data_IF_746831957190
#
_entry.id   IF_746831957190
#
_cell.length_a   1.000
_cell.length_b   1.000
_cell.length_c   1.000
_cell.angle_alpha   90.00
_cell.angle_beta   90.00
_cell.angle_gamma   90.00
#
_symmetry.space_group_name_H-M   'P 1'
#
loop_
_entity.id
_entity.type
_entity.pdbx_description
1 polymer ?
#
# COMPACT_ATOMS: atom_id res chain seq x y z
N UNK A 1 -17.24 79.13 3.57
CA UNK A 1 -18.12 78.88 3.50
C UNK A 1 -18.82 77.18 3.50
N UNK A 2 -19.57 76.55 4.36
CA UNK A 2 -20.02 77.10 5.84
C UNK A 2 -21.01 75.77 6.55
N UNK A 3 -20.34 75.51 7.40
CA UNK A 3 -21.29 74.92 8.92
C UNK A 3 -22.72 73.49 8.46
N UNK A 4 -22.86 72.95 8.91
CA UNK A 4 -22.73 72.49 10.45
C UNK A 4 -22.46 71.40 11.07
N UNK A 5 -22.02 71.48 12.26
CA UNK A 5 -21.88 69.87 12.93
C UNK A 5 -22.85 70.71 14.27
N UNK A 6 -23.80 69.81 14.81
CA UNK A 6 -23.91 69.44 16.37
C UNK A 6 -24.60 67.74 16.78
N UNK A 7 -24.17 67.10 17.53
CA UNK A 7 -23.34 67.29 18.78
C UNK A 7 -23.96 65.58 19.44
N UNK A 8 -23.45 65.53 20.71
CA UNK A 8 -22.43 65.72 22.08
C UNK A 8 -22.78 64.41 22.13
N UNK A 9 -21.50 63.09 23.01
CA UNK A 9 -21.17 63.76 24.40
C UNK A 9 -22.45 62.77 24.80
N UNK A 10 -22.20 61.93 25.94
CA UNK A 10 -20.93 61.46 27.01
C UNK A 10 -22.05 60.27 28.11
N UNK A 11 -20.83 58.94 27.85
CA UNK A 11 -20.29 58.60 29.14
C UNK A 11 -21.22 57.82 29.96
N UNK A 12 -21.13 56.51 30.51
CA UNK A 12 -20.73 55.37 31.68
C UNK A 12 -22.02 54.69 32.44
N UNK A 13 -21.60 53.65 32.74
CA UNK A 13 -21.24 52.78 33.81
C UNK A 13 -23.26 52.63 34.12
N UNK A 14 -23.61 51.02 34.59
CA UNK A 14 -23.04 50.46 35.69
C UNK A 14 -23.92 49.27 35.73
N UNK A 15 -23.20 48.42 36.52
CA UNK A 15 -23.51 46.75 37.11
C UNK A 15 -24.63 46.51 38.23
N UNK A 16 -25.48 45.92 37.86
CA UNK A 16 -26.33 44.90 38.34
C UNK A 16 -26.11 43.25 38.51
N UNK A 17 -26.75 42.37 39.58
CA UNK A 17 -26.35 40.88 39.60
C UNK A 17 -27.88 40.24 39.36
N UNK A 18 -27.53 38.97 38.97
CA UNK A 18 -28.34 38.18 39.14
C UNK A 18 -29.61 37.58 39.79
N UNK A 19 -30.31 36.91 39.17
CA UNK A 19 -31.58 35.93 39.65
C UNK A 19 -31.43 34.62 38.92
N UNK A 20 -31.93 33.57 39.85
CA UNK A 20 -31.69 31.77 39.81
C UNK A 20 -32.80 31.30 39.58
N UNK A 21 -32.37 30.06 38.76
CA UNK A 21 -32.79 28.70 38.75
C UNK A 21 -34.97 29.02 37.72
N UNK A 22 -35.76 27.56 37.45
CA UNK A 22 -34.27 26.53 37.09
C UNK A 22 -34.87 25.74 35.42
N UNK A 23 -33.78 24.31 35.25
CA UNK A 23 -33.83 23.39 34.87
C UNK A 23 -34.37 22.87 33.56
N UNK A 24 -33.71 22.66 32.33
CA UNK A 24 -34.31 21.13 31.73
C UNK A 24 -32.69 20.69 31.10
N UNK A 25 -33.21 18.91 31.01
CA UNK A 25 -31.70 18.36 30.16
C UNK A 25 -31.67 18.43 29.04
N UNK A 26 -30.42 17.92 28.32
CA UNK A 26 -30.31 17.15 27.19
C UNK A 26 -28.27 17.30 26.73
N UNK A 27 -27.71 16.93 27.38
CA UNK A 27 -26.11 16.54 26.34
C UNK A 27 -25.99 15.42 26.69
N UNK A 28 -26.11 14.81 27.70
CA UNK A 28 -25.72 13.23 28.24
C UNK A 28 -26.60 11.97 27.08
N UNK A 29 -27.45 12.43 27.05
CA UNK A 29 -28.46 11.87 25.94
C UNK A 29 -28.15 11.44 24.62
N UNK A 30 -27.94 12.25 23.27
CA UNK A 30 -27.29 12.43 22.53
C UNK A 30 -26.03 12.14 22.13
N UNK A 31 -25.03 12.11 23.34
CA UNK A 31 -24.00 10.94 23.03
C UNK A 31 -23.87 9.80 23.43
N UNK A 32 -24.66 9.00 24.29
CA UNK A 32 -24.87 8.25 24.52
C UNK A 32 -25.55 6.99 23.23
N UNK A 33 -26.54 7.84 22.51
CA UNK A 33 -27.16 7.23 21.24
C UNK A 33 -26.27 7.24 20.15
N UNK A 34 -25.39 8.04 20.56
CA UNK A 34 -24.29 8.61 19.40
C UNK A 34 -23.35 6.98 19.56
N UNK A 35 -22.87 6.88 20.52
CA UNK A 35 -21.78 5.92 20.99
C UNK A 35 -22.41 3.68 20.56
N UNK A 36 -23.76 3.88 20.76
CA UNK A 36 -24.82 3.14 21.03
C UNK A 36 -24.84 2.67 18.77
N UNK A 37 -24.75 3.45 18.08
CA UNK A 37 -25.13 3.55 16.61
C UNK A 37 -23.67 3.21 15.97
N UNK A 38 -22.59 3.62 16.93
CA UNK A 38 -20.79 3.25 16.26
C UNK A 38 -21.08 1.92 16.77
N UNK A 39 -21.54 0.93 17.96
CA UNK A 39 -21.52 0.14 18.29
C UNK A 39 -22.21 -0.98 17.36
N UNK A 40 -22.98 -0.68 16.91
CA UNK A 40 -23.87 -1.49 15.93
C UNK A 40 -23.25 -1.38 14.69
N UNK A 41 -23.10 -0.38 14.00
CA UNK A 41 -22.34 -0.49 12.66
C UNK A 41 -20.99 -1.62 12.71
N UNK A 42 -20.15 -1.33 13.82
CA UNK A 42 -19.30 -2.14 13.86
C UNK A 42 -19.52 -3.83 14.20
N UNK A 43 -20.69 -4.07 14.94
CA UNK A 43 -21.41 -5.41 15.08
C UNK A 43 -21.80 -6.00 13.31
N UNK A 44 -22.43 -4.88 12.73
CA UNK A 44 -22.84 -5.41 11.54
C UNK A 44 -21.89 -5.60 10.38
N UNK A 45 -20.83 -4.68 10.79
CA UNK A 45 -19.40 -4.74 9.65
C UNK A 45 -19.08 -5.91 10.55
N UNK A 46 -18.36 -6.70 11.40
CA UNK A 46 -18.24 -8.32 12.02
C UNK A 46 -18.81 -8.88 11.70
N UNK A 47 -20.50 -9.27 11.57
CA UNK A 47 -20.74 -10.35 11.07
C UNK A 47 -21.47 -10.25 9.36
N UNK A 48 -20.86 -9.59 8.66
CA UNK A 48 -20.69 -9.34 7.28
C UNK A 48 -19.63 -9.81 7.18
N UNK A 49 -18.33 -9.85 7.95
CA UNK A 49 -16.88 -10.62 7.38
C UNK A 49 -17.18 -12.33 8.46
N UNK A 50 -18.23 -12.24 8.97
CA UNK A 50 -17.74 -14.05 8.94
C UNK A 50 -18.37 -15.43 7.97
N UNK A 51 -18.20 -15.10 6.96
CA UNK A 51 -18.92 -15.60 6.00
C UNK A 51 -18.40 -15.98 4.50
N UNK A 52 -16.95 -16.21 4.43
CA UNK A 52 -16.35 -16.40 3.08
C UNK A 52 -15.29 -17.50 3.56
N UNK A 53 -15.08 -18.33 4.16
CA UNK A 53 -13.97 -19.13 3.93
C UNK A 53 -14.56 -20.16 2.47
N UNK A 54 -13.87 -20.11 1.80
CA UNK A 54 -13.95 -20.90 0.30
C UNK A 54 -13.76 -22.36 0.91
N UNK A 55 -15.14 -23.44 0.28
CA UNK A 55 -14.90 -24.56 0.51
C UNK A 55 -13.59 -25.41 -0.07
N UNK A 56 -13.20 -26.28 0.54
CA UNK A 56 -11.93 -26.48 0.20
C UNK A 56 -11.87 -28.15 -0.96
N UNK A 57 -11.91 -28.24 -2.06
CA UNK A 57 -12.28 -29.30 -2.67
C UNK A 57 -12.08 -30.58 -1.71
N UNK A 58 -12.70 -31.79 -1.55
CA UNK A 58 -12.35 -33.23 -1.14
C UNK A 58 -11.38 -33.85 -1.57
N UNK A 59 -10.32 -34.15 -0.97
CA UNK A 59 -8.85 -34.76 -0.93
C UNK A 59 -7.54 -33.92 -1.10
N UNK A 60 -7.92 -32.52 -0.42
CA UNK A 60 -6.99 -31.83 0.03
C UNK A 60 -7.02 -32.29 1.43
N UNK A 61 -5.77 -32.71 2.20
CA UNK A 61 -5.96 -32.28 3.62
C UNK A 61 -5.45 -30.86 4.26
N UNK A 62 -6.26 -30.75 5.80
CA UNK A 62 -5.32 -29.22 5.40
C UNK A 62 -4.44 -28.95 6.04
N UNK A 63 -3.24 -29.86 6.21
CA UNK A 63 -2.14 -30.31 6.33
C UNK A 63 -1.33 -29.48 5.25
N UNK A 64 -1.56 -30.28 4.03
CA UNK A 64 -1.25 -29.98 2.95
C UNK A 64 -1.16 -27.96 2.17
N UNK A 65 -2.18 -27.39 2.88
CA UNK A 65 -2.50 -26.04 2.76
C UNK A 65 -2.12 -25.25 3.38
N UNK A 66 -1.22 -23.52 3.05
CA UNK A 66 -1.76 -22.78 4.06
C UNK A 66 -2.40 -22.22 4.63
N UNK A 67 -2.59 -22.24 6.15
CA UNK A 67 -3.78 -21.95 6.66
C UNK A 67 -4.35 -19.94 6.10
N UNK A 68 -5.55 -20.03 5.76
CA UNK A 68 -6.37 -18.86 5.63
C UNK A 68 -7.45 -18.50 6.75
N UNK A 69 -6.76 -17.92 7.70
CA UNK A 69 -7.45 -17.77 8.90
C UNK A 69 -8.47 -16.57 9.17
N UNK A 70 -8.28 -15.44 8.97
CA UNK A 70 -9.15 -14.20 8.96
C UNK A 70 -9.08 -13.66 7.44
N UNK A 71 -8.02 -13.75 6.75
CA UNK A 71 -8.15 -13.00 5.17
C UNK A 71 -6.87 -13.37 4.81
N UNK A 72 -7.22 -13.48 3.00
CA UNK A 72 -6.29 -13.83 2.00
C UNK A 72 -4.90 -13.45 2.20
N UNK A 73 -4.74 -12.19 2.76
CA UNK A 73 -3.81 -11.23 2.94
C UNK A 73 -4.16 -9.47 2.22
N UNK A 74 -2.28 -9.18 2.74
CA UNK A 74 -1.89 -7.35 1.81
C UNK A 74 -0.96 -7.68 1.25
N UNK A 75 -1.49 -6.48 -0.02
CA UNK A 75 -1.02 -7.05 -1.31
C UNK A 75 -0.41 -5.24 -1.65
N UNK A 76 1.14 -5.09 -1.90
CA UNK A 76 1.99 -3.78 -1.83
C UNK A 76 2.14 -4.21 -3.62
N UNK A 77 1.16 -3.33 -3.93
CA UNK A 77 1.65 -2.70 -5.67
C UNK A 77 2.50 -1.68 -5.45
N UNK A 78 4.10 -1.89 -5.95
CA UNK A 78 4.74 -0.46 -6.10
C UNK A 78 4.62 -0.23 -7.94
N UNK A 79 4.33 1.19 -8.49
CA UNK A 79 4.42 1.33 -9.83
C UNK A 79 5.17 2.30 -10.29
N UNK A 80 6.15 1.92 -10.78
CA UNK A 80 6.79 3.07 -11.24
C UNK A 80 6.26 3.27 -12.81
N UNK A 81 6.09 4.18 -12.86
CA UNK A 81 5.79 5.67 -14.30
C UNK A 81 6.46 6.53 -14.69
N UNK A 82 7.00 7.78 -13.76
CA UNK A 82 7.85 8.58 -13.78
C UNK A 82 9.49 8.18 -13.58
N UNK A 83 10.24 8.33 -13.83
CA UNK A 83 11.62 8.26 -13.13
C UNK A 83 13.03 9.48 -13.30
N UNK A 84 13.51 9.34 -12.33
CA UNK A 84 14.32 10.74 -11.80
C UNK A 84 14.93 10.91 -14.04
N UNK A 85 15.37 12.32 -14.10
CA UNK A 85 15.90 12.68 -14.76
C UNK A 85 16.92 12.44 -15.59
N UNK A 86 17.90 12.28 -14.16
CA UNK A 86 19.38 11.55 -14.21
C UNK A 86 19.11 9.94 -14.55
N UNK A 87 18.41 9.25 -14.91
CA UNK A 87 18.21 8.02 -15.13
C UNK A 87 17.96 7.35 -16.41
N UNK A 88 18.40 8.43 -17.24
CA UNK A 88 18.02 8.18 -18.54
C UNK A 88 17.34 7.21 -19.22
N UNK A 89 15.73 6.88 -18.03
CA UNK A 89 14.60 6.03 -18.48
C UNK A 89 13.68 6.98 -18.88
N UNK A 90 13.03 5.87 -19.77
CA UNK A 90 11.74 7.05 -20.39
C UNK A 90 10.03 6.74 -19.21
N UNK A 91 9.72 7.41 -19.42
CA UNK A 91 8.81 7.14 -18.60
C UNK A 91 7.76 5.58 -18.88
N UNK A 92 7.54 4.88 -18.34
CA UNK A 92 6.64 3.42 -18.55
C UNK A 92 5.31 3.72 -18.63
N UNK A 93 5.06 3.80 -19.72
CA UNK A 93 3.56 2.76 -20.78
C UNK A 93 3.21 1.94 -20.54
N UNK A 94 1.80 1.90 -19.64
CA UNK A 94 1.61 0.33 -20.13
C UNK A 94 0.91 0.17 -21.94
N UNK A 95 -0.01 -1.08 -21.89
CA UNK A 95 -0.23 -1.63 -23.17
C UNK A 95 -1.06 -0.59 -24.13
N UNK A 96 -1.96 0.49 -23.48
CA UNK A 96 -2.87 1.38 -23.63
C UNK A 96 -2.59 2.78 -23.20
N UNK A 97 -1.27 3.31 -23.12
CA UNK A 97 -1.22 4.19 -22.58
C UNK A 97 -0.72 4.39 -21.81
N UNK A 98 -1.24 4.14 -20.63
CA UNK A 98 -0.84 4.09 -18.78
C UNK A 98 -0.85 2.85 -18.27
N UNK A 99 0.77 3.05 -17.45
CA UNK A 99 0.81 1.92 -16.59
C UNK A 99 -0.39 2.19 -15.48
N UNK A 100 -0.49 3.32 -14.93
CA UNK A 100 -1.81 3.43 -14.02
C UNK A 100 -3.04 2.87 -14.41
N UNK A 101 -3.22 2.09 -15.24
CA UNK A 101 -4.59 1.46 -15.79
C UNK A 101 -4.48 -0.07 -15.10
N UNK A 102 -2.69 -0.40 -15.50
CA UNK A 102 -2.23 -2.00 -15.51
C UNK A 102 -2.58 -2.27 -13.48
N UNK A 103 -1.87 -1.08 -13.09
CA UNK A 103 -1.96 -1.40 -11.48
C UNK A 103 -3.30 -0.96 -10.54
N UNK A 104 -4.19 -0.31 -11.28
CA UNK A 104 -5.80 -0.29 -11.19
C UNK A 104 -6.64 -1.43 -10.97
N UNK A 105 -6.01 -2.13 -12.21
CA UNK A 105 -6.88 -3.07 -12.79
C UNK A 105 -6.23 -4.35 -11.78
N UNK A 106 -5.05 -4.45 -11.70
CA UNK A 106 -4.14 -5.52 -10.61
C UNK A 106 -5.14 -5.30 -9.19
N UNK A 107 -5.03 -4.01 -8.93
CA UNK A 107 -5.30 -3.55 -7.87
C UNK A 107 -6.93 -4.12 -7.60
N UNK A 108 -8.13 -4.17 -8.56
CA UNK A 108 -9.43 -4.69 -8.52
C UNK A 108 -9.11 -5.89 -8.41
N UNK A 109 -8.84 -6.52 -9.16
CA UNK A 109 -8.71 -8.19 -9.42
C UNK A 109 -8.09 -8.44 -8.05
N UNK A 110 -7.25 -8.14 -7.58
CA UNK A 110 -6.54 -8.58 -6.19
C UNK A 110 -7.48 -8.12 -4.69
N UNK A 111 -8.34 -6.89 -4.81
CA UNK A 111 -9.28 -7.11 -4.04
C UNK A 111 -10.47 -7.61 -4.09
N UNK A 112 -10.63 -8.07 -5.02
CA UNK A 112 -11.77 -9.34 -5.72
C UNK A 112 -11.42 -10.69 -5.08
N UNK A 113 -9.96 -10.72 -5.44
CA UNK A 113 -9.62 -12.20 -4.62
C UNK A 113 -9.81 -11.80 -3.04
N UNK A 114 -10.03 -10.99 -2.43
CA UNK A 114 -10.13 -10.46 -1.07
C UNK A 114 -8.25 -10.25 -0.42
N UNK A 115 -7.56 -9.32 -0.85
CA UNK A 115 -6.08 -8.69 -0.91
C UNK A 115 -6.64 -7.27 -0.11
N UNK A 116 -6.29 -7.22 0.86
CA UNK A 116 -6.26 -5.49 1.38
C UNK A 116 -4.56 -4.92 0.30
N UNK A 117 -5.17 -4.43 -0.69
CA UNK A 117 -4.50 -3.90 -1.22
C UNK A 117 -3.74 -1.77 -1.21
N UNK A 118 -2.85 -1.93 -1.44
CA UNK A 118 -1.65 -0.71 -1.06
C UNK A 118 -0.86 -0.19 -2.28
N UNK A 119 -1.31 0.64 -3.15
CA UNK A 119 -0.70 1.27 -4.06
C UNK A 119 0.56 2.15 -3.69
N UNK A 120 1.61 1.89 -4.25
CA UNK A 120 2.34 3.02 -4.29
C UNK A 120 3.34 3.33 -5.55
N UNK A 121 2.83 4.42 -5.88
CA UNK A 121 3.36 5.27 -7.00
C UNK A 121 4.89 6.00 -6.92
N UNK A 122 5.62 5.83 -7.89
CA UNK A 122 7.05 6.23 -8.23
C UNK A 122 7.68 6.21 -7.01
N UNK A 123 8.54 5.25 -6.92
CA UNK A 123 9.34 4.83 -5.75
C UNK A 123 10.53 4.72 -5.59
N UNK A 124 11.53 5.62 -4.82
CA UNK A 124 13.17 5.53 -5.15
C UNK A 124 13.08 4.26 -4.82
N UNK A 125 14.40 3.20 -4.80
CA UNK A 125 15.22 2.09 -4.49
C UNK A 125 14.61 2.31 -2.77
N UNK A 126 15.58 3.10 -2.04
CA UNK A 126 15.21 3.67 -0.76
C UNK A 126 13.65 3.60 0.24
N UNK A 127 12.96 4.18 -0.54
CA UNK A 127 11.31 4.23 0.12
C UNK A 127 10.98 2.90 -0.43
N UNK A 128 11.31 2.07 -1.26
CA UNK A 128 10.66 0.62 -1.46
C UNK A 128 11.31 -0.36 -0.74
N UNK A 129 12.71 -0.16 -0.55
CA UNK A 129 13.02 -1.31 0.27
C UNK A 129 12.57 -0.74 1.93
N UNK A 130 13.00 0.22 2.49
CA UNK A 130 12.51 0.86 3.47
C UNK A 130 11.15 0.65 4.08
N UNK A 131 10.22 0.52 3.19
CA UNK A 131 8.84 0.56 3.29
C UNK A 131 8.30 -1.21 3.52
N UNK A 132 9.06 -1.97 3.40
CA UNK A 132 9.23 -3.61 3.19
C UNK A 132 9.74 -3.68 3.96
N UNK A 133 10.77 -3.32 4.87
CA UNK A 133 11.32 -3.65 5.72
C UNK A 133 10.56 -3.19 6.94
N UNK A 134 10.39 -1.64 7.30
CA UNK A 134 9.55 -1.13 8.56
C UNK A 134 8.52 -1.32 8.32
N UNK A 135 7.28 -1.49 7.31
CA UNK A 135 6.36 -1.45 7.50
C UNK A 135 5.52 -3.05 7.22
N UNK A 136 6.74 -3.77 6.80
CA UNK A 136 6.03 -5.32 6.50
C UNK A 136 6.56 -6.01 7.17
N UNK A 137 7.87 -6.18 7.15
CA UNK A 137 8.72 -7.49 7.52
C UNK A 137 9.17 -7.21 8.50
N UNK A 138 9.40 -5.87 9.40
CA UNK A 138 9.22 -6.02 10.87
C UNK A 138 7.80 -5.47 11.83
N UNK A 139 7.07 -5.61 11.07
CA UNK A 139 6.07 -5.82 11.95
C UNK A 139 4.79 -6.55 12.09
N UNK A 140 4.44 -6.91 13.59
CA UNK A 140 3.25 -8.11 13.14
C UNK A 140 2.06 -7.95 12.21
N UNK A 141 2.54 -8.75 11.20
CA UNK A 141 1.34 -8.97 9.52
C UNK A 141 0.70 -8.73 10.20
N UNK A 142 -0.40 -9.84 11.41
CA UNK A 142 -1.73 -10.01 11.80
C UNK A 142 -1.74 -11.22 11.34
N UNK A 143 -2.79 -12.12 11.45
CA UNK A 143 -3.50 -13.22 10.75
C UNK A 143 -3.73 -12.99 9.60
N UNK A 144 -2.86 -13.22 8.28
CA UNK A 144 -3.19 -13.02 6.93
C UNK A 144 -2.77 -14.76 6.58
N UNK A 145 -3.68 -15.41 5.33
CA UNK A 145 -2.80 -16.32 4.67
C UNK A 145 -1.70 -16.07 4.04
N UNK A 146 -1.82 -14.55 3.36
CA UNK A 146 -0.43 -14.89 2.64
C UNK A 146 0.30 -13.03 2.50
N UNK A 147 1.47 -12.58 2.51
CA UNK A 147 2.01 -11.72 1.82
C UNK A 147 2.35 -11.60 -0.06
N UNK A 148 1.70 -10.60 -0.47
CA UNK A 148 1.48 -10.44 -2.05
C UNK A 148 2.77 -9.28 -2.33
N UNK A 149 3.56 -9.09 -3.08
CA UNK A 149 4.03 -7.75 -3.53
C UNK A 149 4.29 -7.97 -4.96
N UNK A 150 4.18 -6.69 -5.38
CA UNK A 150 3.82 -6.52 -7.04
C UNK A 150 4.77 -5.03 -7.21
N UNK A 151 6.10 -5.59 -8.31
CA UNK A 151 7.09 -4.52 -9.36
C UNK A 151 6.02 -4.37 -10.23
N UNK A 152 5.84 -3.41 -10.72
CA UNK A 152 5.88 -2.87 -12.22
C UNK A 152 6.65 -1.54 -12.31
N UNK A 153 7.61 -2.10 -13.25
CA UNK A 153 9.01 -0.84 -13.30
C UNK A 153 9.53 -1.63 -14.37
N UNK A 154 10.58 -1.02 -14.55
CA UNK A 154 11.51 -0.77 -15.95
C UNK A 154 12.53 -1.63 -16.04
N UNK A 155 13.02 -2.36 -16.41
CA UNK A 155 14.07 -3.67 -16.05
C UNK A 155 15.27 -3.00 -16.86
N UNK A 156 16.68 -3.67 -16.30
CA UNK A 156 17.65 -3.06 -16.81
C UNK A 156 17.45 -4.00 -18.54
N UNK A 157 18.86 -3.43 -19.20
CA UNK A 157 19.17 -3.76 -20.26
C UNK A 157 19.81 -5.29 -20.16
N UNK A 158 19.38 -6.22 -21.38
CA UNK A 158 19.86 -7.33 -20.91
C UNK A 158 20.85 -7.60 -22.22
N UNK A 159 22.21 -7.57 -21.98
CA UNK A 159 23.49 -7.68 -22.95
C UNK A 159 22.97 -9.48 -23.45
N UNK A 160 24.08 -9.43 -24.39
CA UNK A 160 24.28 -11.25 -25.04
C UNK A 160 25.35 -10.98 -25.54
N UNK A 161 26.10 -11.87 -24.61
CA UNK A 161 27.77 -11.86 -24.88
C UNK A 161 27.52 -13.10 -25.35
N UNK A 162 28.59 -13.33 -26.79
CA UNK A 162 29.07 -14.67 -26.97
C UNK A 162 30.30 -15.32 -26.98
N UNK A 163 30.93 -15.95 -26.34
CA UNK A 163 31.86 -16.30 -25.96
C UNK A 163 32.97 -16.66 -26.74
N UNK A 164 34.38 -17.15 -26.96
CA UNK A 164 34.98 -17.71 -27.99
C UNK A 164 35.07 -19.22 -28.45
N UNK A 165 34.26 -20.02 -27.37
CA UNK A 165 33.62 -21.59 -27.56
C UNK A 165 32.31 -21.42 -28.37
N UNK A 166 31.67 -20.09 -28.25
CA UNK A 166 30.23 -20.17 -29.27
C UNK A 166 29.34 -20.18 -27.87
N UNK A 167 29.45 -20.30 -26.88
CA UNK A 167 28.74 -20.28 -25.59
C UNK A 167 28.24 -18.94 -25.65
N UNK A 168 26.86 -18.70 -25.93
CA UNK A 168 26.05 -17.56 -25.36
C UNK A 168 26.10 -17.45 -23.42
N UNK A 169 26.72 -16.42 -23.72
CA UNK A 169 25.65 -15.76 -22.11
C UNK A 169 25.03 -14.57 -22.28
N UNK A 170 24.39 -14.89 -21.21
CA UNK A 170 23.19 -13.53 -21.18
C UNK A 170 23.39 -12.73 -19.96
N UNK A 171 23.83 -11.72 -19.91
CA UNK A 171 23.83 -11.03 -18.09
C UNK A 171 22.43 -11.25 -17.83
N UNK A 172 22.90 -10.99 -16.40
CA UNK A 172 21.27 -11.14 -15.33
C UNK A 172 20.59 -12.75 -15.84
N UNK A 173 20.94 -14.12 -16.53
CA UNK A 173 20.20 -14.67 -16.24
C UNK A 173 19.93 -15.75 -15.11
N UNK A 174 20.24 -15.51 -13.89
CA UNK A 174 19.61 -15.87 -12.66
C UNK A 174 18.45 -14.41 -12.13
N UNK A 175 17.16 -15.19 -11.98
CA UNK A 175 16.43 -14.21 -11.51
C UNK A 175 16.60 -13.41 -10.35
N UNK A 176 17.53 -13.91 -8.99
CA UNK A 176 17.89 -13.29 -8.08
C UNK A 176 18.62 -11.80 -8.10
N UNK A 177 19.80 -12.13 -9.47
CA UNK A 177 20.82 -11.06 -9.65
C UNK A 177 20.10 -10.04 -10.40
N UNK A 178 19.08 -10.24 -11.23
CA UNK A 178 18.08 -9.25 -12.36
C UNK A 178 17.82 -8.41 -11.68
N UNK A 179 18.24 -6.77 -11.93
CA UNK A 179 18.02 -5.56 -11.86
C UNK A 179 16.61 -5.23 -12.48
N UNK A 180 15.87 -4.77 -11.23
CA UNK A 180 15.21 -3.45 -12.10
C UNK A 180 15.29 -2.20 -10.94
N UNK A 181 14.19 -0.96 -11.52
CA UNK A 181 14.66 0.37 -11.13
C UNK A 181 13.39 0.45 -10.39
N UNK A 182 14.19 1.64 -9.45
CA UNK A 182 13.13 2.98 -8.60
C UNK A 182 13.29 4.04 -9.69
N UNK A 183 12.72 4.78 -9.35
CA UNK A 183 12.95 5.77 -9.99
C UNK A 183 14.20 6.51 -10.11
N UNK A 184 15.10 6.11 -9.22
CA UNK A 184 15.97 6.74 -9.14
C UNK A 184 17.48 5.89 -9.66
N UNK A 185 17.27 4.70 -9.49
CA UNK A 185 18.41 3.29 -9.55
C UNK A 185 18.03 2.43 -9.70
N UNK A 186 18.86 1.35 -10.34
CA UNK A 186 18.32 -0.04 -10.31
C UNK A 186 18.54 -0.81 -8.87
N UNK A 187 18.37 -1.76 -8.77
CA UNK A 187 18.34 -3.04 -7.54
C UNK A 187 18.03 -4.18 -7.67
N UNK A 188 18.69 -5.45 -7.08
CA UNK A 188 18.75 -6.66 -7.50
C UNK A 188 17.09 -7.02 -6.82
N UNK A 189 16.46 -8.18 -7.41
CA UNK A 189 15.65 -8.83 -7.35
C UNK A 189 16.08 -9.75 -5.51
N UNK A 190 17.00 -9.28 -4.92
CA UNK A 190 17.72 -10.51 -3.51
C UNK A 190 17.24 -9.29 -2.39
N UNK A 191 18.04 -7.98 -2.91
CA UNK A 191 17.83 -6.76 -2.27
C UNK A 191 16.79 -6.46 -1.80
N UNK A 192 15.54 -6.55 -2.53
CA UNK A 192 14.10 -7.03 -2.40
C UNK A 192 13.34 -7.45 -1.84
N UNK A 193 14.01 -8.72 -1.63
CA UNK A 193 13.67 -10.15 -0.99
C UNK A 193 14.04 -10.80 0.41
N UNK A 194 14.95 -9.95 0.60
CA UNK A 194 15.84 -10.04 1.79
C UNK A 194 15.54 -9.54 3.14
N UNK A 195 14.51 -8.52 3.22
CA UNK A 195 13.45 -8.30 4.81
C UNK A 195 13.02 -9.77 4.98
N UNK A 196 12.78 -10.43 4.18
CA UNK A 196 11.90 -11.88 4.61
C UNK A 196 12.25 -12.82 4.35
N UNK A 197 13.54 -13.01 4.53
CA UNK A 197 14.26 -14.16 4.66
C UNK A 197 14.77 -14.44 5.96
N UNK A 198 14.53 -16.01 6.63
CA UNK A 198 14.97 -15.95 7.53
C UNK A 198 14.85 -15.70 8.79
N UNK A 199 15.69 -15.06 9.95
CA UNK A 199 15.72 -14.37 10.85
C UNK A 199 15.08 -12.62 10.67
N UNK A 200 15.57 -12.81 9.52
CA UNK A 200 15.45 -11.16 9.48
C UNK A 200 13.34 -10.47 9.12
N UNK A 201 12.88 -11.71 8.98
CA UNK A 201 11.18 -11.36 9.08
C UNK A 201 10.24 -11.64 10.49
N UNK A 202 9.85 -10.59 11.37
CA UNK A 202 8.76 -11.04 12.04
C UNK A 202 8.09 -12.63 11.87
N UNK A 203 8.25 -13.07 13.14
CA UNK A 203 7.53 -14.43 13.21
C UNK A 203 6.42 -15.00 12.74
N UNK A 204 5.47 -13.70 12.62
CA UNK A 204 3.99 -13.55 11.61
C UNK A 204 4.10 -13.70 10.39
N UNK A 205 5.66 -13.71 9.87
CA UNK A 205 5.61 -13.64 8.51
C UNK A 205 6.55 -14.75 8.07
N UNK A 206 6.88 -15.56 9.14
CA UNK A 206 7.59 -16.91 9.34
C UNK A 206 7.03 -18.03 7.94
N UNK A 207 6.00 -18.61 8.60
CA UNK A 207 5.01 -19.42 8.01
C UNK A 207 3.94 -19.10 7.12
N UNK A 208 3.82 -18.03 6.37
CA UNK A 208 2.82 -17.75 5.55
C UNK A 208 3.46 -17.44 4.41
N UNK A 209 3.28 -17.78 2.98
CA UNK A 209 4.01 -17.47 1.78
C UNK A 209 4.08 -15.68 1.24
N UNK A 210 4.99 -15.64 0.62
CA UNK A 210 5.90 -14.35 0.95
C UNK A 210 5.70 -14.16 -0.89
N UNK A 211 5.28 -14.13 -1.72
CA UNK A 211 4.52 -13.95 -3.31
C UNK A 211 5.15 -12.50 -3.92
N UNK A 212 6.10 -12.70 -4.69
CA UNK A 212 6.67 -11.98 -5.38
C UNK A 212 6.59 -12.01 -7.13
N UNK A 213 5.96 -10.82 -7.28
CA UNK A 213 5.73 -10.45 -9.28
C UNK A 213 6.61 -9.04 -9.12
N UNK A 214 7.52 -9.54 -10.57
CA UNK A 214 8.01 -8.11 -11.20
C UNK A 214 8.09 -8.84 -12.53
N UNK A 215 7.31 -7.54 -13.18
CA UNK A 215 6.98 -7.15 -14.17
C UNK A 215 7.55 -5.98 -14.55
N UNK A 216 8.51 -6.48 -15.56
CA UNK A 216 9.59 -5.05 -15.95
C UNK A 216 9.92 -5.39 -17.26
N UNK A 217 9.64 -4.23 -17.78
CA UNK A 217 9.54 -4.20 -19.26
C UNK A 217 10.90 -4.41 -19.72
N UNK A 218 11.45 -4.99 -20.66
CA UNK A 218 12.55 -5.53 -21.50
C UNK A 218 12.66 -4.21 -21.86
N UNK A 219 14.22 -3.53 -22.10
CA UNK A 219 14.84 -2.90 -22.69
C UNK A 219 15.91 -3.85 -24.02
N UNK A 220 15.91 -3.82 -25.19
CA UNK A 220 16.65 -4.23 -25.97
C UNK A 220 17.45 -3.32 -26.71
N UNK A 221 18.64 -3.85 -26.71
CA UNK A 221 19.04 -3.15 -27.77
C UNK A 221 18.85 -3.14 -29.06
N UNK A 222 19.13 -1.83 -29.89
CA UNK A 222 18.54 -1.89 -31.42
C UNK A 222 19.61 -2.63 -31.54
N UNK A 223 19.61 -3.98 -32.30
CA UNK A 223 20.71 -4.59 -33.60
C UNK A 223 20.67 -4.22 -34.75
#
# INVERSE_FOLDING_TARGET
MSEENIGGATSASDQTEAEDLPGHTTDISISAQLKEIKKNKKLNEEKGKRQRVANVPPGWQDDDCYPITDSVGKAIIFYNKKFDSSTSKKTRMGKNGDTENDANQLKSVLEKLGFTVKLKKDYTVDRMLGHLQNKVAAKEFGKNGCFLCIVLTQGEETTVEQEQDGTVRTTHTDPKTRHFWGIDRSVTVDKLVRPFKGDKCHESLAAIPKIFIIQVKPVYPYV
#
